data_IF_458960846128
#
_entry.id   IF_458960846128
#
_cell.length_a   1.000
_cell.length_b   1.000
_cell.length_c   1.000
_cell.angle_alpha   90.00
_cell.angle_beta   90.00
_cell.angle_gamma   90.00
#
_symmetry.space_group_name_H-M   'P 1'
#
loop_
_entity.id
_entity.type
_entity.pdbx_description
1 polymer ?
#
# COMPACT_ATOMS: atom_id res chain seq x y z
N UNK A 1 -27.77 -35.52 1.37
CA UNK A 1 -27.12 -35.13 0.63
C UNK A 1 -26.90 -33.54 0.90
N UNK A 2 -26.47 -33.04 1.31
CA UNK A 2 -26.63 -31.73 1.85
C UNK A 2 -24.96 -31.00 0.96
N UNK A 3 -25.58 -30.70 0.37
CA UNK A 3 -24.56 -29.08 -0.61
C UNK A 3 -23.94 -28.63 0.21
N UNK A 4 -22.57 -28.60 0.73
CA UNK A 4 -21.95 -27.85 1.36
C UNK A 4 -21.38 -26.99 -0.40
N UNK A 5 -22.68 -25.34 -0.22
CA UNK A 5 -21.67 -24.63 -1.10
C UNK A 5 -20.90 -24.29 -0.12
N UNK A 6 -19.34 -24.27 -0.59
CA UNK A 6 -17.88 -23.82 -0.01
C UNK A 6 -18.28 -21.87 -0.20
N UNK A 7 -18.37 -21.28 0.61
CA UNK A 7 -19.26 -19.90 0.61
C UNK A 7 -17.98 -19.22 0.29
N UNK A 8 -17.51 -18.82 -0.81
CA UNK A 8 -16.84 -17.56 -0.76
C UNK A 8 -16.35 -16.64 0.18
N UNK A 9 -15.09 -16.73 0.92
CA UNK A 9 -15.30 -15.85 2.09
C UNK A 9 -15.29 -14.81 1.61
N UNK A 10 -14.95 -14.23 0.36
CA UNK A 10 -15.13 -12.62 0.15
C UNK A 10 -16.76 -12.36 -0.13
N UNK A 11 -17.38 -13.41 -0.31
CA UNK A 11 -18.82 -13.15 0.01
C UNK A 11 -19.21 -12.49 1.37
N UNK A 12 -18.35 -13.06 2.18
CA UNK A 12 -18.87 -12.44 3.74
C UNK A 12 -18.87 -10.91 4.10
N UNK A 13 -18.35 -10.39 3.53
CA UNK A 13 -17.80 -8.74 2.95
C UNK A 13 -18.91 -8.34 1.50
N UNK A 14 -19.16 -9.07 1.17
CA UNK A 14 -20.00 -8.17 -0.05
C UNK A 14 -21.66 -8.13 0.35
N UNK A 15 -22.00 -7.73 -0.30
CA UNK A 15 -23.52 -7.30 -0.06
C UNK A 15 -24.18 -8.58 -1.01
N UNK A 16 -24.82 -9.57 -0.29
CA UNK A 16 -25.46 -10.26 -1.13
C UNK A 16 -26.96 -9.79 -2.26
N UNK A 17 -27.27 -9.18 -1.53
CA UNK A 17 -28.53 -8.38 -2.04
C UNK A 17 -27.72 -7.58 -3.48
N UNK A 18 -26.94 -6.93 -3.34
CA UNK A 18 -26.42 -5.82 -4.70
C UNK A 18 -25.72 -7.08 -5.38
N UNK A 19 -24.82 -7.97 -5.15
CA UNK A 19 -24.23 -8.94 -6.10
C UNK A 19 -25.59 -9.76 -6.75
N UNK A 20 -26.25 -10.39 -6.43
CA UNK A 20 -27.86 -11.22 -6.98
C UNK A 20 -28.39 -10.08 -7.44
N UNK A 21 -28.86 -8.47 -7.61
CA UNK A 21 -29.53 -7.49 -8.35
C UNK A 21 -28.93 -7.21 -9.69
N UNK A 22 -27.38 -7.16 -9.07
CA UNK A 22 -26.20 -6.95 -10.78
C UNK A 22 -26.34 -8.28 -11.59
N UNK A 23 -26.05 -9.16 -11.25
CA UNK A 23 -26.32 -10.55 -12.10
C UNK A 23 -27.84 -10.65 -12.65
N UNK A 24 -28.74 -10.42 -11.94
CA UNK A 24 -30.02 -10.56 -12.77
C UNK A 24 -29.69 -9.58 -13.98
N UNK A 25 -29.48 -8.39 -13.71
CA UNK A 25 -29.36 -7.10 -14.49
C UNK A 25 -28.05 -8.03 -15.49
N UNK A 26 -27.13 -8.21 -15.15
CA UNK A 26 -26.29 -9.26 -16.32
C UNK A 26 -26.61 -10.18 -17.33
N UNK A 27 -27.50 -10.75 -16.36
CA UNK A 27 -28.56 -11.75 -17.66
C UNK A 27 -29.49 -11.22 -18.47
N UNK A 28 -30.23 -10.11 -18.23
CA UNK A 28 -31.15 -9.22 -18.89
C UNK A 28 -30.86 -8.68 -19.64
N UNK A 29 -29.68 -8.18 -19.74
CA UNK A 29 -28.77 -6.97 -20.52
C UNK A 29 -28.65 -7.83 -21.83
N UNK A 30 -28.52 -9.50 -22.14
CA UNK A 30 -28.32 -10.05 -22.96
C UNK A 30 -26.55 -10.02 -23.39
N UNK A 31 -25.73 -9.61 -22.63
CA UNK A 31 -24.62 -9.51 -22.73
C UNK A 31 -23.65 -8.22 -22.39
N UNK A 32 -22.35 -8.84 -22.37
CA UNK A 32 -21.70 -7.07 -22.15
C UNK A 32 -20.31 -7.25 -23.05
N UNK A 33 -20.28 -7.87 -24.25
CA UNK A 33 -19.07 -8.05 -25.32
C UNK A 33 -18.74 -6.70 -25.41
N UNK A 34 -19.71 -5.81 -25.67
CA UNK A 34 -18.94 -4.19 -26.21
C UNK A 34 -18.50 -3.67 -24.53
N UNK A 35 -19.02 -3.56 -23.53
CA UNK A 35 -18.46 -3.11 -22.17
C UNK A 35 -17.22 -3.60 -21.93
N UNK A 36 -17.37 -5.16 -21.72
CA UNK A 36 -15.77 -5.93 -21.73
C UNK A 36 -15.14 -5.35 -22.85
N UNK A 37 -14.93 -5.08 -24.20
CA UNK A 37 -13.83 -4.91 -25.41
C UNK A 37 -13.61 -3.04 -25.02
N UNK A 38 -14.39 -2.61 -24.73
CA UNK A 38 -13.97 -1.01 -23.93
C UNK A 38 -13.66 -1.15 -23.05
N UNK A 39 -13.48 -1.60 -21.65
CA UNK A 39 -12.79 -1.97 -20.25
C UNK A 39 -11.32 -2.30 -20.74
N UNK A 40 -11.67 -3.15 -21.69
CA UNK A 40 -10.20 -3.72 -21.86
C UNK A 40 -9.24 -3.05 -22.67
N UNK A 41 -9.62 -2.51 -23.64
CA UNK A 41 -8.91 -1.05 -24.28
C UNK A 41 -8.40 -0.20 -23.54
N UNK A 42 -9.67 0.39 -22.72
CA UNK A 42 -9.36 1.35 -21.67
C UNK A 42 -8.31 1.17 -20.83
N UNK A 43 -8.03 0.00 -19.89
CA UNK A 43 -6.84 -0.78 -19.09
C UNK A 43 -5.22 -0.45 -19.72
N UNK A 44 -5.93 -1.17 -21.35
CA UNK A 44 -4.72 -1.09 -22.07
C UNK A 44 -3.75 -0.02 -21.94
N UNK A 45 -4.84 1.18 -22.10
CA UNK A 45 -4.35 2.76 -22.53
C UNK A 45 -3.71 3.61 -21.13
N UNK A 46 -4.12 2.74 -20.17
CA UNK A 46 -3.98 3.23 -18.72
C UNK A 46 -2.88 3.01 -18.01
N UNK A 47 -2.17 1.61 -18.72
CA UNK A 47 -0.40 1.54 -18.07
C UNK A 47 -1.01 0.66 -17.22
N UNK A 48 -2.09 0.44 -16.15
CA UNK A 48 -2.35 -0.19 -14.92
C UNK A 48 -2.01 -1.83 -14.64
N UNK A 49 -1.43 -2.19 -15.96
CA UNK A 49 -0.70 -3.72 -15.77
C UNK A 49 0.75 -3.76 -15.21
N UNK A 50 1.51 -4.78 -15.14
CA UNK A 50 2.77 -4.77 -14.57
C UNK A 50 3.61 -5.19 -16.14
N UNK A 51 4.49 -3.94 -15.84
CA UNK A 51 5.15 -3.82 -17.24
C UNK A 51 4.64 -3.51 -18.63
N UNK A 52 4.49 -4.65 -19.79
CA UNK A 52 3.55 -4.62 -20.64
C UNK A 52 2.72 -5.48 -20.81
N UNK A 53 2.36 -6.15 -19.55
CA UNK A 53 0.81 -6.30 -19.41
C UNK A 53 0.33 -5.89 -19.03
N UNK A 54 -1.08 -6.29 -19.51
CA UNK A 54 -2.39 -5.05 -19.29
C UNK A 54 -2.85 -6.07 -17.51
N UNK A 55 -3.48 -5.15 -16.83
CA UNK A 55 -3.89 -5.99 -15.41
C UNK A 55 -5.04 -7.10 -15.95
N UNK A 56 -4.80 -7.61 -15.47
CA UNK A 56 -5.54 -9.35 -15.31
C UNK A 56 -6.79 -8.59 -14.56
N UNK A 57 -8.30 -8.74 -15.11
CA UNK A 57 -9.19 -8.24 -14.20
C UNK A 57 -10.83 -9.08 -14.77
N UNK A 58 -11.34 -8.98 -13.60
CA UNK A 58 -12.95 -9.62 -14.01
C UNK A 58 -13.96 -8.92 -14.29
N UNK A 59 -15.25 -9.16 -14.86
CA UNK A 59 -16.07 -8.29 -14.71
C UNK A 59 -17.11 -7.99 -13.41
N UNK A 60 -17.15 -9.15 -12.89
CA UNK A 60 -17.78 -9.50 -11.50
C UNK A 60 -17.46 -8.43 -10.46
N UNK A 61 -17.98 -7.21 -10.19
CA UNK A 61 -17.80 -6.56 -9.10
C UNK A 61 -18.14 -7.21 -7.67
N UNK A 62 -17.41 -6.47 -6.85
CA UNK A 62 -17.70 -6.97 -5.01
C UNK A 62 -18.21 -5.63 -4.55
N UNK A 63 -19.35 -6.03 -3.85
CA UNK A 63 -20.15 -4.64 -3.26
C UNK A 63 -20.02 -5.03 -1.71
N UNK A 64 -19.42 -4.12 -1.15
CA UNK A 64 -18.84 -4.02 0.13
C UNK A 64 -20.20 -2.98 0.78
N UNK A 65 -21.05 -3.57 1.85
CA UNK A 65 -22.03 -3.43 2.51
C UNK A 65 -21.47 -2.35 3.71
N UNK A 66 -22.45 -1.89 4.64
CA UNK A 66 -21.76 -1.38 5.39
C UNK A 66 -20.92 -2.27 6.71
N UNK A 67 -21.42 -3.35 6.84
CA UNK A 67 -21.33 -4.24 8.18
C UNK A 67 -19.71 -4.96 7.58
N UNK A 68 -19.47 -5.13 6.33
CA UNK A 68 -18.34 -5.12 5.34
C UNK A 68 -17.15 -4.29 5.86
N UNK A 69 -17.27 -3.27 5.31
CA UNK A 69 -17.05 -2.40 5.93
C UNK A 69 -16.66 -1.93 7.20
N UNK A 70 -17.13 -1.73 8.66
CA UNK A 70 -17.14 -1.99 9.73
C UNK A 70 -16.44 -2.74 10.30
N UNK A 71 -16.22 -4.05 9.33
CA UNK A 71 -15.18 -5.19 9.74
C UNK A 71 -13.68 -5.07 9.03
N UNK A 72 -13.96 -4.16 8.32
CA UNK A 72 -12.32 -4.23 7.03
C UNK A 72 -11.70 -3.12 8.19
N UNK A 73 -12.59 -1.98 8.74
CA UNK A 73 -11.79 -0.94 9.58
C UNK A 73 -11.39 -1.66 11.27
N UNK A 74 -12.42 -2.59 11.35
CA UNK A 74 -12.09 -3.22 12.65
C UNK A 74 -10.65 -4.10 12.55
N UNK A 75 -10.93 -4.79 11.67
CA UNK A 75 -8.95 -5.48 10.61
C UNK A 75 -7.59 -4.47 11.00
N UNK A 76 -8.38 -3.44 10.34
CA UNK A 76 -7.19 -2.68 9.81
C UNK A 76 -6.48 -1.96 10.84
N UNK A 77 -7.32 -1.18 12.26
CA UNK A 77 -7.37 -1.13 13.01
C UNK A 77 -6.23 -1.63 14.48
N UNK A 78 -6.65 -2.90 14.05
CA UNK A 78 -6.09 -4.22 15.23
C UNK A 78 -4.76 -4.39 14.30
N UNK A 79 -4.49 -4.87 13.34
CA UNK A 79 -3.66 -5.29 12.49
C UNK A 79 -2.92 -3.97 12.54
N UNK A 80 -2.70 -2.94 12.06
CA UNK A 80 -1.90 -1.56 12.28
C UNK A 80 -1.38 -1.15 13.99
N UNK A 81 -2.34 -1.63 14.67
CA UNK A 81 -1.88 -1.32 16.35
C UNK A 81 -0.53 -2.09 16.95
N UNK A 82 -0.73 -3.37 16.28
CA UNK A 82 0.18 -5.34 16.25
C UNK A 82 1.00 -4.31 15.74
N UNK A 83 1.05 -3.91 14.29
CA UNK A 83 2.56 -4.00 13.71
C UNK A 83 3.00 -2.54 14.26
N UNK A 84 2.52 -1.13 14.43
CA UNK A 84 3.07 -0.22 15.27
C UNK A 84 3.66 -0.59 16.60
N UNK A 85 3.02 -1.56 17.52
CA UNK A 85 3.80 -1.61 19.02
C UNK A 85 5.13 -2.28 18.57
N UNK A 86 4.61 -3.53 17.84
CA UNK A 86 5.97 -4.54 16.71
C UNK A 86 7.25 -3.57 16.40
N UNK A 87 6.73 -2.36 15.67
CA UNK A 87 8.36 -1.47 15.46
C UNK A 87 8.78 -0.40 16.39
N UNK A 88 7.67 -0.33 17.32
CA UNK A 88 8.64 0.42 18.65
C UNK A 88 9.25 -0.34 19.24
N UNK A 89 8.86 -1.72 19.75
CA UNK A 89 9.07 -2.69 20.44
C UNK A 89 10.76 -3.12 19.82
N UNK A 90 10.83 -3.14 18.56
CA UNK A 90 11.90 -3.65 17.81
C UNK A 90 12.90 -2.15 18.08
N UNK A 91 12.47 -1.13 17.97
CA UNK A 91 13.46 0.12 18.36
C UNK A 91 14.04 0.22 19.85
N UNK A 92 13.13 0.09 20.62
CA UNK A 92 13.41 0.28 22.27
C UNK A 92 13.28 -0.79 22.89
N UNK A 93 13.34 -1.69 22.74
CA UNK A 93 13.78 -3.63 23.55
C UNK A 93 14.72 -4.35 22.62
N UNK A 94 16.07 -4.16 23.09
CA UNK A 94 17.01 -4.67 22.45
C UNK A 94 16.97 -6.32 22.37
N UNK A 95 15.63 -7.08 23.69
CA UNK A 95 16.01 -8.52 24.18
C UNK A 95 14.55 -8.75 22.48
N UNK A 96 13.89 -8.18 22.63
CA UNK A 96 12.41 -8.22 21.50
C UNK A 96 13.45 -8.51 19.91
N UNK A 97 14.53 -7.07 20.06
CA UNK A 97 15.04 -6.87 18.33
C UNK A 97 16.04 -8.19 18.08
N UNK A 98 16.75 -8.73 18.82
CA UNK A 98 17.35 -10.14 19.27
C UNK A 98 16.68 -11.24 18.70
N UNK A 99 15.38 -11.41 19.02
CA UNK A 99 14.63 -12.23 18.36
C UNK A 99 14.60 -12.43 16.91
N UNK A 100 14.85 -11.24 15.79
CA UNK A 100 15.30 -11.14 14.34
C UNK A 100 16.52 -11.73 13.83
N UNK A 101 17.31 -11.92 14.53
CA UNK A 101 18.23 -12.25 14.01
C UNK A 101 19.55 -11.68 13.13
N UNK A 102 18.72 -10.61 13.00
CA UNK A 102 19.56 -9.50 12.13
C UNK A 102 21.22 -9.21 12.56
N UNK A 103 21.54 -8.86 11.64
CA UNK A 103 23.34 -8.22 11.75
C UNK A 103 23.23 -7.21 11.72
N UNK A 104 24.58 -6.34 12.69
CA UNK A 104 24.13 -4.82 13.54
C UNK A 104 24.02 -3.60 12.62
N UNK A 105 24.76 -3.89 10.91
CA UNK A 105 24.62 -3.03 10.36
C UNK A 105 23.03 -2.71 9.70
N UNK A 106 22.49 -3.85 9.44
CA UNK A 106 20.69 -3.95 9.34
C UNK A 106 20.00 -3.83 10.02
N UNK A 107 20.04 -3.68 11.75
CA UNK A 107 19.86 -3.83 12.74
C UNK A 107 20.04 -1.86 13.41
N UNK A 108 20.68 -1.26 12.88
CA UNK A 108 21.17 0.01 12.74
C UNK A 108 20.15 0.53 11.69
N UNK A 109 20.48 0.42 10.49
CA UNK A 109 19.42 0.43 9.78
C UNK A 109 17.84 0.74 10.06
N UNK A 110 17.35 -0.27 10.56
CA UNK A 110 16.28 -0.43 10.82
C UNK A 110 15.75 0.66 12.02
N UNK A 111 16.10 1.10 12.82
CA UNK A 111 16.41 2.15 14.00
C UNK A 111 16.70 3.20 13.66
N UNK A 112 17.03 3.58 12.64
CA UNK A 112 17.10 4.96 11.91
C UNK A 112 15.80 6.09 12.41
N UNK A 113 15.97 6.94 12.57
CA UNK A 113 15.03 7.50 13.43
C UNK A 113 14.53 8.72 11.78
N UNK A 114 13.58 8.67 11.44
CA UNK A 114 12.79 9.23 10.09
C UNK A 114 12.31 10.75 10.25
N UNK A 115 11.86 11.60 11.36
CA UNK A 115 11.71 12.52 12.06
C UNK A 115 10.26 12.63 11.92
N UNK A 116 9.56 11.61 11.68
CA UNK A 116 8.03 11.82 11.89
C UNK A 116 7.54 10.51 12.81
N UNK A 117 6.54 10.75 13.32
CA UNK A 117 6.07 9.45 14.74
C UNK A 117 5.21 8.54 13.70
N UNK A 118 4.51 8.47 12.45
CA UNK A 118 3.82 7.04 12.17
C UNK A 118 4.99 5.83 11.71
N UNK A 119 5.05 4.83 12.28
CA UNK A 119 5.82 3.93 11.82
C UNK A 119 5.76 3.23 10.43
N UNK A 120 4.49 3.32 9.94
CA UNK A 120 4.19 2.35 8.64
C UNK A 120 3.60 3.41 7.64
N UNK A 121 3.42 4.69 6.88
CA UNK A 121 2.80 5.42 6.36
C UNK A 121 1.91 4.78 5.54
N UNK A 122 2.77 3.26 4.45
CA UNK A 122 2.39 3.22 3.52
C UNK A 122 1.83 1.83 3.88
N UNK A 123 0.92 1.06 4.59
CA UNK A 123 0.89 -0.49 4.30
C UNK A 123 -0.33 -1.44 3.28
N UNK A 124 -0.32 -2.58 3.00
CA UNK A 124 -1.14 -3.07 2.46
C UNK A 124 -0.96 -4.42 3.42
N UNK A 125 -1.86 -5.13 3.94
CA UNK A 125 -2.23 -6.37 4.28
C UNK A 125 -2.75 -7.24 3.19
N UNK A 126 -2.13 -8.62 3.09
CA UNK A 126 -2.57 -9.62 1.82
C UNK A 126 -2.85 -11.01 2.86
N UNK A 127 -4.88 -10.84 2.76
CA UNK A 127 -5.20 -11.66 3.47
C UNK A 127 -5.47 -12.87 2.31
N UNK A 128 -6.06 -14.47 2.79
CA UNK A 128 -6.32 -15.40 2.50
C UNK A 128 -7.09 -15.96 3.19
N UNK A 129 -8.19 -16.81 2.42
CA UNK A 129 -9.50 -17.31 3.55
C UNK A 129 -9.03 -19.15 2.83
N UNK A 130 -9.17 -19.53 4.22
CA UNK A 130 -9.19 -20.92 4.30
C UNK A 130 -10.92 -21.35 4.10
N UNK A 131 -10.46 -22.55 3.73
CA UNK A 131 -11.84 -23.71 3.10
C UNK A 131 -13.37 -23.23 4.26
N UNK A 132 -12.70 -22.81 5.38
CA UNK A 132 -13.65 -22.67 6.54
C UNK A 132 -14.28 -21.11 6.56
N UNK A 133 -13.74 -20.23 5.60
CA UNK A 133 -14.05 -19.05 5.63
C UNK A 133 -13.00 -17.91 6.59
N UNK A 134 -12.21 -19.14 7.19
CA UNK A 134 -11.37 -18.10 8.42
C UNK A 134 -10.71 -16.89 7.53
N UNK A 135 -10.43 -16.10 8.35
CA UNK A 135 -8.92 -15.02 7.38
C UNK A 135 -7.59 -15.13 7.73
N UNK A 136 -6.59 -15.15 6.95
CA UNK A 136 -5.12 -15.19 7.31
C UNK A 136 -4.72 -14.30 6.86
N UNK A 137 -3.61 -13.40 7.71
CA UNK A 137 -2.97 -12.59 7.36
C UNK A 137 -1.67 -13.10 6.65
N UNK A 138 -1.18 -13.18 5.05
CA UNK A 138 0.32 -13.73 5.06
C UNK A 138 0.89 -12.89 4.15
N UNK A 139 0.68 -11.52 4.71
CA UNK A 139 1.74 -11.12 3.57
C UNK A 139 1.77 -9.59 4.76
N UNK A 140 2.54 -8.89 4.45
CA UNK A 140 2.38 -7.29 4.81
C UNK A 140 3.55 -6.83 4.11
N UNK A 141 2.88 -5.98 2.89
CA UNK A 141 3.69 -5.04 2.79
C UNK A 141 3.90 -3.44 2.74
N UNK A 142 4.91 -3.35 3.22
CA UNK A 142 4.85 -1.35 3.77
C UNK A 142 5.68 0.12 2.85
N UNK A 143 6.79 -0.80 1.96
CA UNK A 143 7.62 -0.09 1.01
C UNK A 143 6.89 -0.17 -0.53
N UNK A 144 6.75 -1.24 -1.05
CA UNK A 144 6.15 -1.31 -2.19
C UNK A 144 4.69 -2.21 -2.38
N UNK A 145 3.77 -0.93 -1.57
CA UNK A 145 2.64 -1.94 -1.40
C UNK A 145 1.71 -1.50 -2.99
N UNK A 146 2.26 -2.51 -3.53
CA UNK A 146 1.59 -2.61 -5.47
C UNK A 146 0.42 -2.70 -5.85
N UNK A 147 -0.20 -2.48 -6.52
CA UNK A 147 -1.54 -2.37 -7.43
C UNK A 147 -2.46 -1.78 -6.75
N UNK A 148 -1.74 -0.14 -6.27
CA UNK A 148 -2.98 0.61 -5.74
C UNK A 148 -3.95 1.04 -7.04
N UNK A 149 -2.83 1.65 -8.15
CA UNK A 149 -3.47 2.05 -9.39
C UNK A 149 -3.84 1.01 -9.98
N UNK A 150 -3.64 -0.32 -10.13
CA UNK A 150 -4.60 -1.05 -10.55
C UNK A 150 -5.99 -1.49 -10.41
N UNK A 151 -6.02 -1.41 -8.51
CA UNK A 151 -7.31 -1.51 -8.09
C UNK A 151 -8.18 -0.45 -8.82
N UNK A 152 -7.72 0.60 -8.68
CA UNK A 152 -8.45 2.40 -8.81
C UNK A 152 -9.07 2.19 -11.01
N UNK A 153 -8.32 1.52 -11.45
CA UNK A 153 -8.28 1.88 -13.05
C UNK A 153 -9.08 0.71 -13.45
N UNK A 154 -9.36 -0.41 -12.78
CA UNK A 154 -10.24 -1.63 -12.69
C UNK A 154 -11.54 -1.41 -11.80
N UNK A 155 -11.63 -0.27 -11.19
CA UNK A 155 -13.12 0.14 -10.59
C UNK A 155 -13.38 1.23 -11.72
N UNK A 156 -12.91 2.17 -12.37
CA UNK A 156 -12.88 2.99 -13.27
C UNK A 156 -13.55 2.82 -13.95
N UNK A 157 -12.60 1.73 -14.79
CA UNK A 157 -12.78 1.33 -16.16
C UNK A 157 -14.49 0.49 -16.45
N UNK A 158 -14.81 -0.28 -15.33
CA UNK A 158 -15.96 -0.99 -14.99
C UNK A 158 -17.23 -0.03 -14.52
N UNK A 159 -17.02 0.82 -13.89
CA UNK A 159 -18.12 2.19 -13.97
C UNK A 159 -18.34 2.46 -14.88
N UNK A 160 -17.50 3.11 -16.04
CA UNK A 160 -18.30 3.63 -17.36
C UNK A 160 -18.97 2.53 -18.33
N UNK A 161 -19.25 0.91 -18.10
CA UNK A 161 -19.79 0.06 -18.28
C UNK A 161 -21.17 0.75 -19.15
N UNK A 162 -22.00 0.05 -19.62
CA UNK A 162 -23.25 0.44 -19.77
C UNK A 162 -24.34 -0.02 -18.74
N UNK A 163 -23.86 -1.45 -18.34
CA UNK A 163 -24.74 -2.15 -17.59
C UNK A 163 -24.41 -1.74 -16.02
N UNK A 164 -23.34 -0.95 -15.55
CA UNK A 164 -22.82 -0.71 -14.31
C UNK A 164 -23.96 0.68 -14.60
N UNK A 165 -23.31 1.53 -15.25
CA UNK A 165 -24.24 2.70 -15.34
C UNK A 165 -25.75 2.68 -15.31
N UNK A 166 -26.34 1.41 -15.75
CA UNK A 166 -28.18 1.00 -14.90
C UNK A 166 -27.91 0.83 -13.82
N UNK A 167 -27.19 0.01 -13.61
CA UNK A 167 -27.31 -0.43 -11.95
C UNK A 167 -26.90 1.29 -10.83
N UNK A 168 -25.90 2.06 -11.24
CA UNK A 168 -25.87 2.76 -10.77
C UNK A 168 -27.31 4.07 -10.22
N UNK A 169 -27.35 4.18 -11.44
CA UNK A 169 -28.39 4.94 -11.46
C UNK A 169 -29.99 4.22 -10.85
N UNK A 170 -30.04 3.07 -10.32
CA UNK A 170 -30.69 2.61 -9.29
C UNK A 170 -30.50 2.52 -7.44
N UNK A 171 -28.80 3.00 -7.79
CA UNK A 171 -28.32 2.99 -6.50
C UNK A 171 -27.51 3.58 -6.57
N UNK A 172 -27.69 5.39 -5.66
CA UNK A 172 -27.14 6.37 -6.05
C UNK A 172 -26.01 6.45 -4.86
N UNK A 173 -25.91 5.66 -3.76
CA UNK A 173 -25.07 5.89 -2.96
C UNK A 173 -23.84 4.90 -3.46
N UNK A 174 -23.39 4.45 -5.01
CA UNK A 174 -22.20 3.75 -4.92
C UNK A 174 -20.99 4.61 -4.66
N UNK A 175 -19.88 4.33 -4.25
CA UNK A 175 -19.02 4.45 -4.34
C UNK A 175 -17.66 3.70 -5.05
N UNK A 176 -16.62 4.33 -5.26
CA UNK A 176 -15.30 3.42 -5.74
C UNK A 176 -14.23 4.06 -4.29
N UNK A 177 -13.80 2.83 -4.00
CA UNK A 177 -12.41 3.33 -3.09
C UNK A 177 -11.17 4.48 -4.21
N UNK A 178 -10.71 5.42 -3.63
CA UNK A 178 -9.46 5.50 -4.26
C UNK A 178 -8.48 6.12 -3.83
N UNK A 179 -7.89 4.65 -3.72
CA UNK A 179 -6.58 4.22 -3.28
C UNK A 179 -5.52 4.95 -3.62
N UNK A 180 -5.45 5.40 -5.27
CA UNK A 180 -4.28 6.64 -5.79
C UNK A 180 -4.23 7.67 -5.27
N UNK A 181 -5.06 8.59 -5.12
CA UNK A 181 -5.65 9.72 -4.13
C UNK A 181 -4.95 9.87 -2.62
N UNK A 182 -5.55 8.66 -2.19
CA UNK A 182 -5.56 8.56 -0.55
C UNK A 182 -3.83 8.00 -0.38
N UNK A 183 -3.51 7.51 -1.40
CA UNK A 183 -1.49 7.35 -0.84
C UNK A 183 -0.95 8.23 -1.13
N UNK A 184 -1.27 9.12 -2.03
CA UNK A 184 -0.45 10.22 -2.16
C UNK A 184 -0.87 11.28 -1.39
N UNK A 185 -2.25 11.41 -0.78
CA UNK A 185 -2.54 12.11 0.34
C UNK A 185 -1.30 12.07 1.41
N UNK A 186 -1.51 10.69 1.60
CA UNK A 186 -0.96 10.08 2.69
C UNK A 186 0.67 10.27 3.08
N UNK A 187 1.09 10.48 1.76
CA UNK A 187 2.55 10.47 1.20
C UNK A 187 2.91 12.09 1.78
N UNK A 188 1.94 13.20 1.12
CA UNK A 188 2.15 14.25 1.75
C UNK A 188 1.86 14.88 3.41
N UNK A 189 1.05 14.42 3.88
CA UNK A 189 0.69 14.29 5.10
C UNK A 189 1.72 14.17 5.91
N UNK A 190 2.61 12.76 5.27
CA UNK A 190 3.74 12.66 6.13
C UNK A 190 4.85 13.39 6.16
N UNK A 191 5.14 14.19 4.75
CA UNK A 191 6.00 15.13 4.17
C UNK A 191 5.73 16.57 5.69
N UNK A 192 4.32 16.84 5.47
CA UNK A 192 4.06 18.20 6.79
C UNK A 192 4.00 17.64 7.51
N UNK A 193 4.52 16.39 8.00
CA UNK A 193 4.33 16.18 9.72
C UNK A 193 5.82 16.20 10.00
N UNK A 194 7.31 15.50 9.24
CA UNK A 194 8.49 15.87 9.06
C UNK A 194 8.58 17.01 8.86
N UNK A 195 8.55 18.24 7.98
CA UNK A 195 8.65 19.72 7.83
C UNK A 195 8.27 20.23 9.53
N UNK A 196 7.36 19.92 9.61
CA UNK A 196 7.01 20.97 11.39
C UNK A 196 5.65 21.92 10.98
N UNK A 197 5.49 23.07 11.89
CA UNK A 197 4.77 23.82 12.11
C UNK A 197 4.80 24.55 11.08
N UNK A 198 6.12 25.04 10.47
CA UNK A 198 6.12 26.28 9.35
C UNK A 198 5.78 25.38 7.37
N UNK A 199 5.47 24.22 7.87
CA UNK A 199 4.83 24.29 6.65
C UNK A 199 3.35 24.92 5.72
N UNK A 200 3.45 25.78 4.73
CA UNK A 200 1.84 26.47 4.17
C UNK A 200 0.82 25.37 4.50
N UNK A 201 -0.55 25.55 5.61
CA UNK A 201 -1.31 25.46 4.40
C UNK A 201 -1.86 25.49 3.27
N UNK A 202 -1.55 24.56 2.30
CA UNK A 202 -1.35 24.40 0.71
C UNK A 202 -2.89 24.42 0.37
N UNK A 203 -3.96 25.02 -0.41
CA UNK A 203 -4.65 24.18 -1.26
C UNK A 203 -4.65 23.53 -2.40
N UNK A 204 -5.33 23.35 -3.15
CA UNK A 204 -5.47 22.57 -4.44
C UNK A 204 -4.66 23.45 -5.61
N UNK A 205 -3.81 23.08 -5.66
CA UNK A 205 -3.28 24.29 -6.87
C UNK A 205 -1.89 24.91 -6.50
N UNK A 206 -2.00 25.32 -5.20
CA UNK A 206 -0.43 26.20 -4.41
C UNK A 206 0.71 25.34 -4.64
N UNK A 207 1.93 26.13 -5.10
CA UNK A 207 3.12 25.26 -4.89
C UNK A 207 3.47 24.40 -3.41
N UNK A 208 3.89 23.59 -3.12
CA UNK A 208 4.05 23.34 -2.20
C UNK A 208 6.13 23.59 -1.97
N UNK A 209 5.72 24.62 -1.50
CA UNK A 209 7.55 25.50 -0.80
C UNK A 209 7.34 25.56 0.13
N UNK A 210 8.51 25.27 1.20
CA UNK A 210 9.30 25.84 1.98
C UNK A 210 10.32 26.61 1.91
N UNK A 211 9.96 27.58 2.81
CA UNK A 211 11.17 28.80 2.80
C UNK A 211 10.79 29.38 1.13
N UNK A 212 12.31 28.93 0.22
CA UNK A 212 12.49 29.58 -0.84
C UNK A 212 12.57 28.80 -1.82
N UNK A 213 11.66 27.12 -1.23
CA UNK A 213 12.47 26.04 -1.97
C UNK A 213 10.87 25.51 -2.62
N UNK A 214 10.39 24.84 -3.35
CA UNK A 214 9.36 24.01 -3.84
C UNK A 214 9.93 22.51 -3.43
N UNK A 215 8.37 21.86 -2.90
CA UNK A 215 8.72 20.57 -2.31
C UNK A 215 9.41 19.86 -3.75
N UNK A 216 10.44 19.01 -3.37
CA UNK A 216 10.90 18.16 -4.61
C UNK A 216 10.71 16.64 -3.68
N UNK A 217 9.84 15.84 -4.68
CA UNK A 217 9.40 14.60 -4.10
C UNK A 217 10.32 13.71 -5.30
N UNK A 218 11.57 12.58 -4.79
CA UNK A 218 11.56 11.64 -5.29
C UNK A 218 11.09 10.14 -5.12
N UNK A 219 9.91 9.89 -5.92
CA UNK A 219 9.61 7.85 -5.90
C UNK A 219 11.44 7.43 -6.18
N UNK A 220 11.61 6.63 -5.39
CA UNK A 220 13.23 6.32 -5.40
C UNK A 220 13.14 4.66 -5.19
N UNK A 221 13.35 3.95 -6.20
CA UNK A 221 13.50 2.37 -6.61
C UNK A 221 14.35 1.83 -6.90
N UNK A 222 14.89 0.74 -7.76
CA UNK A 222 15.57 -0.39 -8.71
C UNK A 222 15.10 -0.09 -10.07
N UNK A 223 14.91 0.64 -10.20
CA UNK A 223 15.01 0.90 -12.25
C UNK A 223 14.50 -0.33 -12.87
N UNK A 224 15.51 -1.38 -12.74
CA UNK A 224 15.58 -2.56 -13.29
C UNK A 224 14.48 -3.33 -12.70
N UNK A 225 13.94 -3.39 -11.77
CA UNK A 225 12.72 -3.87 -10.91
C UNK A 225 11.61 -3.49 -10.50
N UNK A 226 11.42 -2.19 -10.90
CA UNK A 226 10.46 -0.85 -10.99
C UNK A 226 9.44 -1.39 -12.08
N UNK A 227 8.19 -1.07 -11.50
CA UNK A 227 6.92 -0.83 -12.45
C UNK A 227 6.62 0.92 -12.87
N UNK A 228 7.44 0.71 -13.62
CA UNK A 228 7.17 2.63 -13.47
C UNK A 228 6.21 3.03 -14.67
N UNK A 229 4.56 2.10 -15.03
CA UNK A 229 3.87 2.48 -14.71
C UNK A 229 2.68 2.86 -13.92
N UNK A 230 2.75 2.41 -12.62
CA UNK A 230 2.27 2.75 -11.18
C UNK A 230 3.31 4.13 -10.97
N UNK A 231 4.25 3.98 -11.23
CA UNK A 231 5.32 5.06 -10.77
C UNK A 231 5.23 6.31 -11.43
N UNK A 232 4.65 5.94 -13.12
CA UNK A 232 4.65 7.13 -13.64
C UNK A 232 3.42 7.87 -13.20
N UNK A 233 2.11 7.03 -13.16
CA UNK A 233 0.48 7.43 -12.25
C UNK A 233 1.18 8.35 -11.28
N UNK A 234 1.93 8.11 -10.26
CA UNK A 234 1.69 9.00 -9.15
C UNK A 234 2.70 10.15 -9.05
N UNK A 235 3.70 9.93 -10.22
CA UNK A 235 4.32 11.30 -10.70
C UNK A 235 3.40 12.24 -11.07
N UNK A 236 2.84 11.81 -11.86
CA UNK A 236 1.84 12.87 -12.81
C UNK A 236 0.73 13.03 -11.42
N UNK A 237 0.22 12.45 -10.41
CA UNK A 237 -1.16 13.44 -9.24
C UNK A 237 -0.01 13.77 -8.69
N UNK A 238 1.45 13.72 -8.50
CA UNK A 238 2.15 14.58 -7.43
C UNK A 238 2.32 16.26 -7.95
N UNK A 239 2.50 15.65 -8.96
CA UNK A 239 2.70 17.19 -10.31
C UNK A 239 1.72 17.89 -10.61
N UNK A 240 -0.06 17.30 -10.43
CA UNK A 240 -0.99 18.07 -10.48
C UNK A 240 -1.66 18.52 -9.00
N UNK A 241 -0.96 18.47 -7.82
CA UNK A 241 -0.77 18.97 -6.68
C UNK A 241 0.45 19.87 -6.65
N UNK A 242 1.36 20.60 -7.69
CA UNK A 242 2.28 21.38 -7.23
C UNK A 242 3.72 21.11 -7.01
N UNK A 243 3.69 20.07 -6.69
CA UNK A 243 4.46 19.08 -6.50
C UNK A 243 5.62 18.68 -7.12
N UNK A 244 7.32 19.07 -7.51
CA UNK A 244 7.67 18.21 -8.10
C UNK A 244 8.68 17.02 -8.17
N UNK A 245 7.47 15.66 -8.94
CA UNK A 245 7.38 14.83 -8.35
C UNK A 245 8.56 14.17 -9.65
N UNK A 246 9.32 12.94 -9.51
CA UNK A 246 9.91 12.57 -10.49
C UNK A 246 10.28 10.50 -10.26
N UNK A 247 11.20 9.91 -10.83
CA UNK A 247 11.63 8.87 -10.20
C UNK A 247 13.25 9.32 -9.99
N UNK A 248 13.71 8.18 -9.19
CA UNK A 248 15.25 8.11 -8.43
C UNK A 248 15.83 6.48 -8.67
N UNK A 249 16.32 6.06 -9.34
CA UNK A 249 17.49 4.67 -8.92
C UNK A 249 17.92 5.24 -8.12
N UNK A 250 18.27 4.38 -6.96
CA UNK A 250 19.37 4.11 -5.43
C UNK A 250 20.49 4.14 -5.63
N UNK A 251 21.27 3.78 -6.92
CA UNK A 251 22.28 4.51 -7.16
C UNK A 251 22.63 5.56 -7.43
N UNK A 252 21.63 6.38 -8.25
CA UNK A 252 21.82 7.85 -8.01
C UNK A 252 21.99 9.06 -6.99
N UNK A 253 21.27 8.40 -6.28
CA UNK A 253 21.34 8.85 -5.06
C UNK A 253 22.99 9.50 -4.16
N UNK A 254 22.78 10.66 -3.93
CA UNK A 254 24.34 11.42 -3.34
C UNK A 254 23.95 12.48 -2.32
N UNK A 255 25.03 12.58 -1.42
CA UNK A 255 24.76 13.90 -0.21
C UNK A 255 25.86 14.75 -0.89
N UNK A 256 25.12 16.27 -1.12
CA UNK A 256 25.92 16.95 -1.51
C UNK A 256 25.82 18.42 -0.84
N UNK A 257 26.84 19.72 -0.73
CA UNK A 257 26.32 20.56 -0.16
C UNK A 257 26.11 21.69 -1.74
N UNK A 258 25.08 22.12 -1.45
CA UNK A 258 24.09 22.76 -2.40
C UNK A 258 24.53 23.95 -2.18
N UNK A 259 24.64 24.64 -1.24
CA UNK A 259 25.06 26.19 -1.15
C UNK A 259 26.19 26.04 0.59
N UNK A 260 27.13 26.74 1.07
CA UNK A 260 27.64 26.69 2.08
C UNK A 260 27.26 26.58 3.41
N UNK A 261 27.60 25.39 4.00
CA UNK A 261 26.95 24.87 5.54
C UNK A 261 25.82 24.13 4.96
N UNK A 262 25.00 23.99 3.91
CA UNK A 262 23.91 23.67 3.44
C UNK A 262 23.58 22.36 2.27
N UNK A 263 23.53 21.02 3.25
CA UNK A 263 23.91 19.61 2.83
C UNK A 263 22.61 18.82 2.26
N UNK A 264 22.21 18.34 1.38
CA UNK A 264 21.21 17.67 0.68
C UNK A 264 21.20 16.78 -0.09
N UNK A 265 20.04 15.51 -0.20
CA UNK A 265 20.07 14.69 -0.68
C UNK A 265 19.76 15.33 -2.36
N UNK A 266 20.59 14.63 -3.29
CA UNK A 266 20.50 14.84 -4.33
C UNK A 266 20.39 13.59 -4.95
N UNK A 267 19.74 13.88 -6.60
CA UNK A 267 20.46 12.77 -7.66
C UNK A 267 20.34 13.77 -8.61
N UNK A 268 20.31 12.97 -10.45
CA UNK A 268 21.09 13.51 -11.25
C UNK A 268 20.23 14.81 -11.45
N UNK A 269 19.12 14.77 -11.38
CA UNK A 269 18.30 16.04 -11.44
C UNK A 269 17.83 17.52 -10.42
N UNK A 270 18.62 17.15 -9.57
CA UNK A 270 19.05 18.33 -8.08
C UNK A 270 18.25 17.76 -6.90
N UNK A 271 18.49 18.44 -5.75
CA UNK A 271 17.90 18.59 -4.65
C UNK A 271 16.45 18.05 -4.36
N UNK A 272 16.76 16.43 -3.25
CA UNK A 272 15.57 15.99 -3.03
C UNK A 272 15.01 16.65 -1.40
N UNK A 273 13.91 16.57 -1.34
CA UNK A 273 12.63 17.52 0.30
C UNK A 273 12.33 15.81 0.77
N UNK A 274 11.60 15.16 -0.13
CA UNK A 274 11.09 14.21 -0.33
C UNK A 274 11.45 12.83 -0.38
N UNK A 275 11.81 11.71 -0.01
CA UNK A 275 12.10 10.55 -0.58
C UNK A 275 10.96 9.23 -0.41
N UNK A 276 9.80 8.92 -0.93
CA UNK A 276 8.86 8.09 -0.91
C UNK A 276 9.55 6.85 -1.43
N UNK A 277 10.06 5.77 -0.65
CA UNK A 277 11.06 4.37 -1.44
C UNK A 277 10.22 3.38 -1.41
N UNK A 278 10.37 2.97 -3.21
CA UNK A 278 9.25 2.35 -3.18
C UNK A 278 10.54 0.97 -3.84
N UNK A 279 11.20 0.53 -3.19
CA UNK A 279 12.12 -0.62 -2.99
C UNK A 279 12.49 -1.27 -1.79
N UNK A 280 12.80 -2.96 -1.31
CA UNK A 280 13.01 -2.97 -0.49
C UNK A 280 14.51 -2.80 0.17
N UNK A 281 14.42 -2.92 1.11
CA UNK A 281 15.77 -2.80 2.17
C UNK A 281 16.58 -3.65 1.64
N UNK A 282 16.38 -5.26 1.44
CA UNK A 282 17.21 -6.29 1.15
C UNK A 282 17.52 -5.93 -0.24
N UNK A 283 16.69 -5.26 -1.50
CA UNK A 283 16.95 -5.04 -2.27
C UNK A 283 18.52 -4.08 -2.41
N UNK A 284 18.36 -3.26 -1.86
CA UNK A 284 18.81 -1.79 -1.45
C UNK A 284 20.35 -2.59 -0.83
N UNK A 285 20.50 -3.38 -0.26
CA UNK A 285 21.67 -3.82 0.85
C UNK A 285 22.17 -4.43 -0.35
N UNK A 286 21.47 -4.96 -1.08
CA UNK A 286 22.38 -5.99 -2.37
C UNK A 286 23.10 -4.78 -3.41
N UNK A 287 22.40 -3.48 -3.89
CA UNK A 287 22.77 -2.55 -4.35
C UNK A 287 24.26 -2.09 -3.51
N UNK A 288 24.04 -1.25 -2.66
CA UNK A 288 25.03 -1.45 -1.98
C UNK A 288 25.41 0.18 -2.35
N UNK A 289 26.71 0.63 -1.95
CA UNK A 289 27.59 1.72 -2.50
C UNK A 289 26.67 3.15 -2.02
N UNK A 290 27.36 4.13 -2.66
CA UNK A 290 26.70 5.22 -2.56
C UNK A 290 25.54 5.99 -2.07
N UNK A 291 24.49 5.25 -2.58
CA UNK A 291 23.03 5.62 -2.80
C UNK A 291 22.79 4.85 -1.22
N UNK A 292 22.70 3.85 -1.14
CA UNK A 292 22.71 3.45 0.26
C UNK A 292 22.91 4.49 1.46
N UNK A 293 24.87 4.68 1.24
CA UNK A 293 25.01 5.60 2.03
C UNK A 293 24.57 6.97 2.28
N UNK A 294 23.88 7.76 1.22
CA UNK A 294 23.41 8.84 0.66
C UNK A 294 21.40 8.87 1.49
N UNK A 295 20.88 7.98 1.40
CA UNK A 295 20.21 7.35 1.90
C UNK A 295 20.02 7.70 3.92
N UNK A 296 21.06 7.01 4.45
CA UNK A 296 21.57 6.79 5.46
C UNK A 296 22.06 7.92 6.47
N UNK A 297 22.73 8.52 5.42
CA UNK A 297 23.30 10.08 5.66
C UNK A 297 21.65 11.32 5.57
N UNK A 298 20.93 11.21 4.94
CA UNK A 298 19.82 11.83 4.50
C UNK A 298 19.38 11.98 6.00
N UNK A 299 18.72 10.11 6.60
CA UNK A 299 18.12 10.26 7.43
C UNK A 299 18.93 10.64 8.80
N UNK A 300 20.35 10.63 9.02
CA UNK A 300 20.96 11.04 10.28
C UNK A 300 20.86 12.26 10.59
N UNK A 301 20.94 12.65 9.16
CA UNK A 301 21.67 14.53 9.58
C UNK A 301 20.03 15.11 9.44
N UNK A 302 18.72 14.06 9.14
CA UNK A 302 17.68 15.13 9.05
C UNK A 302 17.03 15.79 7.26
N UNK A 303 18.16 15.77 6.39
CA UNK A 303 18.13 16.51 5.33
C UNK A 303 16.79 16.40 4.40
N UNK A 304 16.13 15.19 3.98
CA UNK A 304 15.22 14.85 3.48
C UNK A 304 14.22 13.93 4.05
N UNK A 305 12.99 13.94 4.00
CA UNK A 305 12.25 13.44 4.51
C UNK A 305 12.33 12.27 3.89
N UNK A 306 12.24 10.83 4.32
CA UNK A 306 11.77 9.13 4.19
C UNK A 306 10.41 8.43 4.41
N UNK A 307 9.75 9.00 3.37
CA UNK A 307 8.38 7.83 3.66
C UNK A 307 8.82 6.65 3.37
N UNK A 308 8.21 5.74 4.31
CA UNK A 308 9.07 3.94 4.08
C UNK A 308 10.42 3.74 4.39
N UNK A 309 10.25 4.81 5.68
CA UNK A 309 12.03 4.53 6.37
C UNK A 309 12.08 2.94 6.17
N UNK A 310 13.62 2.75 6.60
CA UNK A 310 14.08 1.48 6.96
C UNK A 310 13.66 0.85 7.78
N UNK A 311 13.38 1.38 8.92
CA UNK A 311 12.54 0.90 10.20
C UNK A 311 11.32 -0.03 9.88
N UNK A 312 10.58 0.23 8.89
CA UNK A 312 9.50 -0.89 8.27
C UNK A 312 10.31 -2.60 8.02
N UNK A 313 11.44 -2.28 8.16
CA UNK A 313 12.57 -3.89 7.14
C UNK A 313 11.95 -5.31 8.02
N UNK A 314 11.48 -5.25 9.63
CA UNK A 314 11.59 -6.14 10.56
C UNK A 314 10.33 -7.09 10.43
N UNK A 315 8.75 -6.21 9.72
CA UNK A 315 7.86 -6.53 9.10
C UNK A 315 8.02 -7.52 8.40
N UNK A 316 9.16 -7.45 7.24
CA UNK A 316 9.41 -8.61 6.09
C UNK A 316 10.68 -9.62 6.60
N UNK A 317 10.88 -9.70 7.75
CA UNK A 317 11.59 -10.60 8.51
C UNK A 317 10.58 -12.03 8.48
N UNK A 318 11.97 -13.57 8.16
CA UNK A 318 10.79 -14.20 8.21
C UNK A 318 10.80 -14.91 10.33
N UNK A 319 11.07 -13.96 10.55
CA UNK A 319 11.40 -14.20 11.92
C UNK A 319 9.86 -13.54 12.79
N UNK A 320 9.34 -12.89 11.93
CA UNK A 320 8.56 -11.73 12.29
C UNK A 320 7.43 -12.45 13.36
N UNK A 321 6.77 -13.28 12.53
CA UNK A 321 5.59 -13.96 12.97
C UNK A 321 5.96 -15.05 14.62
N UNK A 322 7.03 -15.09 14.47
CA UNK A 322 8.06 -16.03 15.68
C UNK A 322 7.75 -15.17 16.49
N UNK A 323 8.39 -14.04 16.20
CA UNK A 323 8.58 -12.66 17.46
C UNK A 323 7.63 -11.94 18.22
N UNK A 324 6.43 -12.12 17.35
CA UNK A 324 5.32 -11.13 17.44
C UNK A 324 4.60 -12.51 19.05
N UNK A 325 4.52 -13.61 18.69
CA UNK A 325 4.10 -14.67 19.52
C UNK A 325 4.99 -14.85 20.82
N UNK A 326 6.19 -14.40 20.67
CA UNK A 326 6.66 -14.33 22.08
C UNK A 326 6.30 -14.13 23.15
N UNK A 327 6.59 -14.57 24.58
CA UNK A 327 6.19 -14.71 25.81
C UNK A 327 6.50 -12.58 26.19
N UNK A 328 7.31 -12.27 25.70
CA UNK A 328 7.91 -10.85 26.16
C UNK A 328 6.78 -10.07 25.41
N UNK A 329 6.73 -10.38 23.66
CA UNK A 329 5.95 -9.19 23.13
C UNK A 329 4.21 -9.35 23.34
N UNK A 330 3.89 -10.98 23.57
CA UNK A 330 2.46 -11.12 23.67
C UNK A 330 1.27 -10.80 24.94
N UNK A 331 2.28 -10.35 25.63
CA UNK A 331 1.91 -9.37 27.10
C UNK A 331 1.80 -7.70 26.52
N UNK A 332 1.78 -7.01 25.63
CA UNK A 332 1.73 -6.06 25.14
C UNK A 332 0.29 -6.30 24.55
N UNK A 333 0.02 -7.48 24.17
CA UNK A 333 -1.28 -7.09 22.71
C UNK A 333 -2.58 -6.77 24.07
N UNK A 334 -3.32 -6.69 23.31
CA UNK A 334 -4.51 -7.02 23.80
C UNK A 334 -5.22 -8.54 23.28
N UNK A 335 -6.68 -8.37 23.84
CA UNK A 335 -7.10 -9.85 23.53
C UNK A 335 -7.23 -9.87 21.80
N UNK A 336 -7.93 -9.19 20.96
CA UNK A 336 -8.34 -9.06 20.03
C UNK A 336 -6.80 -9.04 18.91
N UNK A 337 -5.97 -8.08 19.54
CA UNK A 337 -4.59 -8.29 18.92
C UNK A 337 -3.75 -9.22 18.79
N UNK A 338 -3.74 -10.32 20.02
CA UNK A 338 -3.70 -11.58 20.40
C UNK A 338 -4.15 -12.58 19.37
N UNK A 339 -5.08 -12.38 19.41
CA UNK A 339 -6.56 -13.07 18.19
C UNK A 339 -5.79 -13.59 16.83
N UNK A 340 -5.92 -12.19 16.30
CA UNK A 340 -5.20 -11.74 15.26
C UNK A 340 -3.72 -12.30 15.07
N UNK A 341 -2.79 -11.88 15.49
CA UNK A 341 -1.37 -12.85 15.86
C UNK A 341 -1.31 -14.28 15.78
N UNK A 342 -2.49 -14.93 16.24
CA UNK A 342 -2.48 -16.32 16.40
C UNK A 342 -3.03 -16.87 14.91
N UNK A 343 -3.88 -15.72 14.34
CA UNK A 343 -4.35 -16.39 13.01
C UNK A 343 -3.45 -15.94 11.38
N UNK A 344 -2.01 -15.52 11.84
CA UNK A 344 -1.17 -15.22 10.95
C UNK A 344 -0.55 -16.49 10.46
N UNK A 345 -0.61 -16.93 9.17
CA UNK A 345 -0.40 -17.56 8.30
C UNK A 345 0.96 -17.48 7.51
N UNK A 346 1.49 -19.11 7.58
CA UNK A 346 2.57 -19.12 6.51
C UNK A 346 2.36 -18.38 5.22
N UNK A 347 3.09 -17.88 4.09
CA UNK A 347 3.02 -18.17 2.83
C UNK A 347 2.51 -19.07 2.44
N UNK A 348 3.55 -20.32 2.58
CA UNK A 348 3.26 -21.46 1.50
C UNK A 348 2.21 -21.87 2.01
N UNK A 349 1.70 -22.14 3.43
CA UNK A 349 0.37 -22.38 3.79
C UNK A 349 -1.09 -21.92 2.61
N UNK A 350 -0.84 -20.48 2.57
CA UNK A 350 -1.76 -19.46 1.54
C UNK A 350 -1.64 -19.74 0.12
N UNK A 351 -0.33 -20.16 -0.39
CA UNK A 351 -0.44 -20.57 -1.44
C UNK A 351 -0.90 -21.59 -1.97
N UNK A 352 -0.77 -23.32 -1.27
CA UNK A 352 -1.39 -24.47 -1.61
C UNK A 352 -3.01 -24.54 -1.82
N UNK A 353 -3.25 -23.52 -0.82
CA UNK A 353 -4.87 -23.59 -0.71
C UNK A 353 -5.95 -22.68 -1.92
N UNK A 354 -4.79 -22.34 -3.19
CA UNK A 354 -5.02 -21.57 -4.27
C UNK A 354 -6.65 -20.28 -4.08
N UNK A 355 -6.09 -20.04 -3.05
CA UNK A 355 -7.09 -19.07 -2.63
C UNK A 355 -7.23 -17.31 -2.84
N UNK A 356 -8.38 -17.30 -2.84
CA UNK A 356 -8.92 -15.78 -3.18
C UNK A 356 -8.16 -14.76 -2.26
N UNK A 357 -7.69 -14.04 -2.69
CA UNK A 357 -6.94 -12.95 -2.60
C UNK A 357 -7.72 -11.75 -1.82
N UNK A 358 -7.52 -11.05 -0.54
CA UNK A 358 -8.13 -9.49 -0.58
C UNK A 358 -6.56 -8.51 0.19
N UNK A 359 -6.41 -8.06 -0.95
CA UNK A 359 -5.63 -6.68 -0.30
C UNK A 359 -5.95 -5.69 0.66
N UNK A 360 -6.07 -5.39 1.76
CA UNK A 360 -6.43 -4.03 2.40
C UNK A 360 -5.21 -3.27 2.64
N UNK A 361 -5.91 -1.97 1.90
CA UNK A 361 -4.71 -0.73 2.12
C UNK A 361 -4.94 0.09 3.16
N UNK A 362 -3.99 0.28 4.03
CA UNK A 362 -4.01 1.61 5.73
C UNK A 362 -2.87 2.79 5.38
N UNK A 363 -3.49 3.39 5.34
CA UNK A 363 -1.82 4.59 4.87
C UNK A 363 -3.01 5.47 6.47
N UNK A 364 -1.27 5.90 6.70
CA UNK A 364 -1.23 6.68 7.94
C UNK A 364 -1.84 6.04 9.22
N UNK A 365 -1.99 4.90 9.35
CA UNK A 365 -2.95 4.02 10.44
C UNK A 365 -4.15 3.98 9.69
N UNK A 366 -5.20 4.34 8.78
CA UNK A 366 -6.68 4.55 8.55
C UNK A 366 -6.89 3.33 7.49
N UNK A 367 -7.63 2.97 7.31
CA UNK A 367 -8.09 2.15 6.64
C UNK A 367 -8.44 3.04 4.83
N UNK A 368 -7.99 2.75 3.79
CA UNK A 368 -8.19 3.46 2.56
C UNK A 368 -8.92 2.57 1.84
N UNK A 369 -8.85 1.26 1.52
CA UNK A 369 -9.87 0.22 0.95
C UNK A 369 -9.36 -1.06 0.39
N UNK A 370 -9.34 -1.70 -0.13
CA UNK A 370 -9.24 -2.92 -0.69
C UNK A 370 -8.93 -2.93 -2.42
N UNK A 371 -8.64 -4.07 -2.98
CA UNK A 371 -8.31 -4.84 -3.97
C UNK A 371 -8.50 -6.53 -3.59
N UNK A 372 -9.32 -6.86 -4.67
CA UNK A 372 -9.96 -8.54 -4.40
C UNK A 372 -9.31 -9.05 -5.39
N UNK A 373 -8.75 -10.23 -5.86
CA UNK A 373 -8.31 -11.00 -6.68
C UNK A 373 -8.74 -12.53 -6.85
N UNK A 374 -9.76 -13.04 -7.39
CA UNK A 374 -9.99 -14.86 -7.69
C UNK A 374 -9.84 -14.72 -8.66
N UNK A 375 -9.27 -15.88 -9.03
CA UNK A 375 -8.51 -17.04 -10.05
C UNK A 375 -7.29 -15.98 -10.65
N UNK A 376 -6.56 -15.11 -9.52
CA UNK A 376 -5.73 -14.09 -10.33
C UNK A 376 -6.26 -12.91 -11.17
N UNK A 377 -7.55 -13.17 -11.10
CA UNK A 377 -8.13 -12.15 -12.03
C UNK A 377 -8.57 -10.79 -10.99
N UNK A 378 -8.47 -9.53 -11.34
CA UNK A 378 -8.23 -8.34 -10.48
C UNK A 378 -10.10 -8.13 -10.79
N UNK A 379 -10.40 -8.00 -9.60
CA UNK A 379 -12.45 -7.47 -9.17
C UNK A 379 -12.39 -6.56 -9.52
N UNK A 380 -13.25 -5.64 -9.80
CA UNK A 380 -13.65 -4.38 -9.05
C UNK A 380 -14.34 -4.04 -8.01
N UNK A 381 -13.91 -2.97 -7.12
CA UNK A 381 -14.61 -2.95 -5.75
C UNK A 381 -15.43 -1.80 -5.73
N UNK A 382 -16.31 -2.03 -4.69
CA UNK A 382 -17.58 -0.68 -5.11
C UNK A 382 -17.67 -0.72 -3.30
N UNK A 383 -17.93 0.48 -3.10
CA UNK A 383 -19.16 0.84 -1.33
C UNK A 383 -20.30 0.84 -1.98
N UNK A 384 -21.44 -0.02 -1.08
CA UNK A 384 -22.74 0.43 -0.91
C UNK A 384 -23.55 0.64 0.27
#
# INVERSE_FOLDING_TARGET
MTENATRNPIASLASEAFAHEYARLLQDSGGVSRDLAWAESYLASTRAGLGDKPVAWSSEPVFVGDDGLERLETFSNIAYSVLDKALRAFRSNGDFRALFGMDAATERLCCLDTGYECQAPIMRFDIAFDDGGAAHLFNVATAAARGVVGADEVARAWRRSSIFTEFERRHQTLSAFDLTEACVDSVLDVYRAWAGPGFPDTNPGDDYTYGDETMSLSIVGDRANTDMNEIERFITLFRDRGVHARFADVSELSIREVRPGRVRLVDGDGPIACVWRRVDLGRILEIGGAGLDALVQAAERNVACLVGGMRTWPLASPQFVSALTSEAFSRELSPSELELVRGFASWSEAAEHGCDTLSVFVFNGHFAGISVETDGLRRPCYLV
#
